data_IF_414877317584
#
_entry.id   IF_414877317584
#
_cell.length_a   1.000
_cell.length_b   1.000
_cell.length_c   1.000
_cell.angle_alpha   90.00
_cell.angle_beta   90.00
_cell.angle_gamma   90.00
#
_symmetry.space_group_name_H-M   'P 1'
#
loop_
_entity.id
_entity.type
_entity.pdbx_description
1 polymer ?
#
# COMPACT_ATOMS: atom_id res chain seq x y z
N UNK A 1 15.93 -31.71 -28.72
CA UNK A 1 15.09 -31.12 -27.39
C UNK A 1 14.80 -29.66 -27.75
N UNK A 2 13.80 -29.24 -27.57
CA UNK A 2 12.72 -27.79 -27.31
C UNK A 2 12.63 -27.62 -26.00
N UNK A 3 12.80 -26.53 -25.00
CA UNK A 3 11.93 -26.06 -23.92
C UNK A 3 10.97 -24.92 -24.12
N UNK A 4 9.89 -24.25 -24.47
CA UNK A 4 9.51 -23.24 -24.40
C UNK A 4 8.67 -23.01 -22.49
N UNK A 5 8.80 -21.65 -22.21
CA UNK A 5 7.86 -21.25 -20.94
C UNK A 5 7.46 -20.32 -22.01
N UNK A 6 6.34 -19.76 -21.20
CA UNK A 6 4.75 -19.26 -21.51
C UNK A 6 3.98 -19.08 -20.59
N UNK A 7 3.60 -17.97 -20.68
CA UNK A 7 1.88 -17.69 -19.79
C UNK A 7 0.58 -18.78 -20.13
N UNK A 8 0.12 -19.16 -19.32
CA UNK A 8 -1.21 -19.86 -19.72
C UNK A 8 -1.92 -19.38 -20.83
N UNK A 9 -2.47 -18.04 -20.93
CA UNK A 9 -2.88 -17.42 -21.88
C UNK A 9 -2.29 -16.83 -23.14
N UNK A 10 -0.85 -17.17 -23.29
CA UNK A 10 -0.16 -17.13 -24.66
C UNK A 10 -0.05 -18.54 -25.11
N UNK A 11 0.00 -19.74 -24.01
CA UNK A 11 0.08 -21.16 -24.55
C UNK A 11 -1.58 -22.13 -25.10
N UNK A 12 -2.41 -20.92 -24.77
CA UNK A 12 -3.86 -21.36 -25.48
C UNK A 12 -3.77 -21.00 -26.78
N UNK A 13 -3.07 -20.00 -27.75
CA UNK A 13 -2.38 -19.58 -28.99
C UNK A 13 -1.85 -20.73 -30.25
N UNK A 14 -0.99 -21.30 -28.89
CA UNK A 14 -0.29 -22.27 -29.48
C UNK A 14 -1.15 -23.59 -29.35
N UNK A 15 -2.50 -24.33 -28.27
CA UNK A 15 -2.95 -24.89 -28.34
C UNK A 15 -3.75 -25.24 -29.25
N UNK A 16 -4.54 -23.37 -30.28
CA UNK A 16 -5.09 -23.44 -31.50
C UNK A 16 -4.15 -24.42 -32.44
N UNK A 17 -2.95 -23.97 -32.88
CA UNK A 17 -2.31 -24.68 -33.39
C UNK A 17 -1.66 -26.12 -33.47
N UNK A 18 -2.83 -27.12 -34.47
CA UNK A 18 -2.45 -28.30 -34.29
C UNK A 18 -1.00 -28.87 -34.69
N UNK A 19 -0.19 -28.24 -35.52
CA UNK A 19 0.98 -28.62 -35.93
C UNK A 19 1.97 -28.23 -34.69
N UNK A 20 1.72 -27.36 -33.73
CA UNK A 20 2.38 -27.40 -32.46
C UNK A 20 1.82 -28.13 -31.26
N UNK A 21 0.80 -28.20 -30.89
CA UNK A 21 0.25 -28.77 -30.05
C UNK A 21 1.03 -30.58 -29.63
N UNK A 22 1.03 -31.21 -31.28
CA UNK A 22 1.59 -32.68 -30.98
C UNK A 22 3.01 -32.66 -30.96
N UNK A 23 3.60 -31.54 -31.10
CA UNK A 23 5.08 -31.19 -30.92
C UNK A 23 5.68 -30.94 -29.49
N UNK A 24 4.79 -30.46 -28.59
CA UNK A 24 4.71 -30.34 -27.19
C UNK A 24 4.02 -30.55 -26.35
N UNK A 25 4.43 -31.19 -24.84
CA UNK A 25 4.03 -31.96 -24.40
C UNK A 25 3.48 -30.68 -23.04
N UNK A 26 2.70 -30.35 -22.48
CA UNK A 26 2.34 -29.35 -21.55
C UNK A 26 2.67 -29.80 -20.47
N UNK A 27 3.28 -29.29 -19.59
CA UNK A 27 3.66 -29.38 -18.20
C UNK A 27 3.27 -27.61 -17.43
N UNK A 28 1.86 -27.69 -17.03
CA UNK A 28 1.90 -26.37 -16.12
C UNK A 28 2.38 -26.43 -15.03
N UNK A 29 2.78 -25.56 -14.48
CA UNK A 29 3.18 -25.08 -13.50
C UNK A 29 2.59 -24.29 -12.76
N UNK A 30 1.70 -24.55 -11.86
CA UNK A 30 1.15 -23.21 -10.97
C UNK A 30 1.59 -22.93 -9.76
N UNK A 31 0.81 -21.86 -9.37
CA UNK A 31 1.12 -20.57 -8.37
C UNK A 31 1.98 -21.59 -7.21
N UNK A 32 2.79 -21.14 -6.26
CA UNK A 32 2.76 -21.75 -5.01
C UNK A 32 2.12 -21.75 -3.78
N UNK A 33 1.67 -22.64 -2.49
CA UNK A 33 0.85 -22.02 -1.79
C UNK A 33 1.83 -20.67 -1.11
N UNK A 34 1.28 -20.39 0.27
CA UNK A 34 1.93 -19.33 1.02
C UNK A 34 2.98 -20.19 1.79
N UNK A 35 2.77 -21.39 2.59
CA UNK A 35 3.67 -22.20 2.94
C UNK A 35 5.22 -21.81 2.02
N UNK A 36 5.09 -22.48 0.77
CA UNK A 36 6.19 -22.90 0.09
C UNK A 36 6.65 -21.01 -0.83
N UNK A 37 5.88 -20.40 -0.35
CA UNK A 37 6.20 -19.13 -0.55
C UNK A 37 7.32 -18.30 0.26
N UNK A 38 6.69 -19.09 1.97
CA UNK A 38 7.68 -18.27 2.84
C UNK A 38 9.10 -19.40 2.55
N UNK A 39 8.88 -20.68 2.32
CA UNK A 39 10.23 -21.19 1.84
C UNK A 39 10.73 -20.76 1.33
N UNK A 40 10.30 -20.05 0.00
CA UNK A 40 11.46 -19.66 -0.86
C UNK A 40 11.97 -18.01 -0.99
N UNK A 41 10.67 -17.22 0.12
CA UNK A 41 11.29 -15.74 0.54
C UNK A 41 12.46 -15.90 1.60
N UNK A 42 12.39 -17.27 2.24
CA UNK A 42 13.36 -17.60 3.09
C UNK A 42 15.07 -18.18 2.76
N UNK A 43 14.72 -18.93 1.47
CA UNK A 43 15.60 -19.00 0.79
C UNK A 43 16.21 -17.89 0.22
N UNK A 44 16.09 -16.63 -0.29
CA UNK A 44 16.38 -15.89 -0.69
C UNK A 44 17.03 -14.29 0.52
N UNK A 45 16.43 -14.42 1.40
CA UNK A 45 16.34 -13.89 2.63
C UNK A 45 17.98 -12.91 2.26
N UNK A 46 19.09 -14.43 2.35
CA UNK A 46 20.44 -13.41 2.74
C UNK A 46 21.21 -12.92 1.53
N UNK A 47 20.16 -13.18 0.24
CA UNK A 47 20.78 -12.08 -0.95
C UNK A 47 20.12 -10.80 -0.83
N UNK A 48 18.45 -10.45 0.15
CA UNK A 48 18.09 -9.35 0.09
C UNK A 48 18.45 -8.48 1.01
N UNK A 49 19.06 -9.21 2.37
CA UNK A 49 19.85 -8.48 3.69
C UNK A 49 21.10 -8.01 3.25
N UNK A 50 21.69 -8.66 2.09
CA UNK A 50 22.85 -7.93 1.74
C UNK A 50 22.69 -6.77 0.86
N UNK A 51 21.86 -6.98 0.06
CA UNK A 51 21.60 -5.96 -1.26
C UNK A 51 21.45 -4.36 -0.45
N UNK A 52 20.33 -4.90 0.48
CA UNK A 52 19.54 -3.44 1.11
C UNK A 52 20.75 -3.60 2.60
N UNK A 53 21.67 -4.30 3.10
CA UNK A 53 21.95 -3.75 4.23
C UNK A 53 21.31 -3.82 5.49
N UNK A 54 20.50 -4.31 5.71
CA UNK A 54 19.02 -4.87 6.59
C UNK A 54 19.22 -5.98 7.06
N UNK A 55 18.43 -6.39 7.93
CA UNK A 55 17.75 -7.93 8.26
C UNK A 55 16.36 -8.13 7.94
N UNK A 56 15.97 -9.09 7.98
CA UNK A 56 14.68 -9.72 7.76
C UNK A 56 13.86 -10.31 8.64
N UNK A 57 13.34 -9.75 9.42
CA UNK A 57 12.60 -11.08 10.57
C UNK A 57 11.94 -12.40 10.16
N UNK A 58 11.74 -13.45 10.77
CA UNK A 58 10.67 -14.35 10.40
C UNK A 58 9.42 -14.12 10.03
N UNK A 59 8.93 -13.08 11.12
CA UNK A 59 7.42 -12.50 11.37
C UNK A 59 7.07 -11.52 9.81
N UNK A 60 8.54 -11.01 9.64
CA UNK A 60 8.38 -10.34 8.12
C UNK A 60 7.65 -10.98 6.90
N UNK A 61 8.68 -12.18 6.63
CA UNK A 61 8.71 -12.59 5.72
C UNK A 61 7.10 -13.42 6.16
N UNK A 62 6.91 -14.28 6.68
CA UNK A 62 5.33 -14.82 7.01
C UNK A 62 4.29 -13.87 6.91
N UNK A 63 4.43 -12.32 7.00
CA UNK A 63 3.80 -11.10 6.86
C UNK A 63 3.48 -10.65 4.95
N UNK A 64 4.52 -10.84 4.59
CA UNK A 64 5.09 -10.75 3.23
C UNK A 64 3.92 -11.39 2.36
N UNK A 65 4.62 -12.82 2.93
CA UNK A 65 3.18 -13.77 2.11
C UNK A 65 2.25 -14.09 2.21
N UNK A 66 1.49 -13.94 3.24
CA UNK A 66 0.34 -13.92 3.61
C UNK A 66 -0.84 -12.71 3.32
N UNK A 67 -0.35 -11.32 3.26
CA UNK A 67 -0.47 -10.21 3.21
C UNK A 67 -0.57 -9.77 1.64
N UNK A 68 0.25 -10.23 0.99
CA UNK A 68 0.48 -10.29 -0.11
C UNK A 68 -0.16 -10.83 -0.88
N UNK A 69 -0.65 -12.14 -0.65
CA UNK A 69 -1.53 -13.43 -1.36
C UNK A 69 -3.48 -12.47 -0.79
N UNK A 70 -3.49 -11.52 0.16
CA UNK A 70 -4.52 -11.71 0.60
C UNK A 70 -5.30 -10.50 -0.16
N UNK A 71 -3.87 -9.32 -0.47
CA UNK A 71 -4.18 -8.10 -1.15
C UNK A 71 -3.92 -7.38 -1.79
N UNK A 72 -2.40 -8.45 -3.06
CA UNK A 72 -2.32 -7.76 -4.01
C UNK A 72 -3.25 -9.08 -5.09
N UNK A 73 -3.94 -8.86 -5.77
CA UNK A 73 -4.88 -9.69 -6.82
C UNK A 73 -4.15 -9.49 -8.06
N UNK A 74 -3.49 -8.82 -8.64
CA UNK A 74 -3.27 -8.32 -9.77
C UNK A 74 -1.98 -9.08 -10.51
N UNK A 75 -1.23 -10.05 -9.27
CA UNK A 75 -0.25 -10.61 -9.25
C UNK A 75 -0.17 -12.26 -8.72
N UNK A 76 0.88 -12.66 -8.58
CA UNK A 76 1.12 -14.34 -8.48
C UNK A 76 2.28 -14.47 -7.45
N UNK A 77 1.60 -15.32 -6.50
CA UNK A 77 3.02 -15.77 -5.45
C UNK A 77 4.16 -16.94 -6.18
N UNK A 78 5.35 -16.57 -6.19
CA UNK A 78 5.73 -15.64 -5.03
C UNK A 78 6.42 -14.29 -5.76
N UNK A 79 6.46 -13.92 -6.90
CA UNK A 79 6.44 -12.45 -7.18
C UNK A 79 6.20 -11.43 -6.42
N UNK A 80 5.33 -11.17 -5.99
CA UNK A 80 4.14 -10.28 -4.97
C UNK A 80 4.77 -10.27 -3.83
N UNK A 81 5.37 -11.55 -3.37
CA UNK A 81 5.72 -11.14 -1.71
C UNK A 81 7.22 -10.70 -1.72
N UNK A 82 7.71 -11.11 -2.69
CA UNK A 82 9.12 -11.04 -3.25
C UNK A 82 9.43 -9.56 -3.43
N UNK A 83 8.41 -8.81 -3.84
CA UNK A 83 8.03 -7.69 -4.46
C UNK A 83 7.73 -6.61 -3.26
N UNK A 84 7.00 -7.12 -2.15
CA UNK A 84 6.97 -6.28 -1.18
C UNK A 84 7.83 -6.47 0.21
N UNK A 85 8.56 -7.38 -0.34
CA UNK A 85 10.22 -7.41 0.74
C UNK A 85 10.96 -6.90 0.11
N UNK A 86 11.40 -6.36 -1.12
CA UNK A 86 12.36 -5.87 -1.74
C UNK A 86 11.87 -4.41 -0.96
N UNK A 87 10.54 -3.91 -1.70
CA UNK A 87 10.01 -2.55 -1.43
C UNK A 87 10.47 -2.10 -0.13
N UNK A 88 10.26 -3.07 1.25
CA UNK A 88 10.26 -2.57 2.04
C UNK A 88 12.10 -2.53 2.57
N UNK A 89 12.96 -3.26 2.20
CA UNK A 89 13.83 -3.23 2.10
C UNK A 89 14.48 -1.84 1.81
N UNK A 90 14.26 -1.30 0.51
CA UNK A 90 14.41 -0.21 -0.24
C UNK A 90 14.15 0.95 0.36
N UNK A 91 12.68 0.82 1.21
CA UNK A 91 11.98 2.02 1.98
C UNK A 91 13.04 2.00 3.16
N UNK A 92 13.29 1.11 3.96
CA UNK A 92 14.50 1.27 5.39
C UNK A 92 15.43 1.77 4.71
N UNK A 93 16.24 1.45 3.72
CA UNK A 93 17.50 1.95 3.43
C UNK A 93 17.17 3.15 2.74
N UNK A 94 16.12 3.59 2.29
CA UNK A 94 16.01 5.06 1.70
C UNK A 94 16.04 6.41 3.14
N UNK A 95 15.09 5.50 4.33
CA UNK A 95 14.40 6.14 5.39
C UNK A 95 16.36 6.71 6.54
N UNK A 96 17.63 5.78 6.09
CA UNK A 96 18.64 5.50 6.66
C UNK A 96 19.45 6.59 6.11
N UNK A 97 19.48 6.56 4.63
CA UNK A 97 20.47 7.44 3.90
C UNK A 97 19.59 8.85 3.93
N UNK A 98 17.92 9.13 4.29
CA UNK A 98 17.64 10.63 4.53
C UNK A 98 18.24 11.26 5.71
N UNK A 99 18.62 12.41 5.71
CA UNK A 99 18.68 13.22 6.99
C UNK A 99 17.95 13.67 7.63
N UNK A 100 18.08 13.38 9.00
CA UNK A 100 16.98 13.78 10.20
C UNK A 100 16.41 15.04 9.66
N UNK A 101 15.02 15.41 10.45
CA UNK A 101 14.36 17.04 10.23
C UNK A 101 15.22 17.62 10.79
N UNK A 102 15.97 17.30 11.95
CA UNK A 102 16.81 18.45 12.92
C UNK A 102 18.00 18.74 11.99
N UNK A 103 18.64 18.21 10.86
CA UNK A 103 19.49 18.06 10.01
C UNK A 103 19.08 19.36 9.55
N UNK A 104 18.43 19.14 8.28
CA UNK A 104 17.35 19.83 7.75
C UNK A 104 17.23 21.45 8.04
N UNK A 105 16.38 21.41 9.27
CA UNK A 105 16.17 23.03 10.24
C UNK A 105 17.59 23.44 10.05
N UNK A 106 18.56 22.99 10.50
CA UNK A 106 20.06 23.72 10.29
C UNK A 106 20.14 24.38 9.04
N UNK A 107 20.19 22.86 8.42
CA UNK A 107 20.69 23.65 6.96
C UNK A 107 19.59 24.51 6.34
N UNK A 108 18.41 24.87 6.96
CA UNK A 108 17.55 26.33 6.48
C UNK A 108 17.76 27.27 6.92
N UNK A 109 17.93 27.47 8.44
CA UNK A 109 18.99 28.44 9.22
C UNK A 109 19.98 28.29 8.39
N UNK A 110 20.80 28.00 8.58
CA UNK A 110 22.23 28.10 7.89
C UNK A 110 21.94 29.13 5.79
N UNK A 111 21.30 28.59 5.55
CA UNK A 111 20.34 29.38 4.16
C UNK A 111 19.88 30.50 4.22
N UNK A 112 19.13 30.86 5.85
CA UNK A 112 18.75 32.08 6.19
C UNK A 112 19.69 33.20 6.63
N UNK A 113 20.94 32.61 6.96
CA UNK A 113 21.98 33.37 7.98
C UNK A 113 22.61 33.90 6.61
N UNK A 114 22.63 32.70 5.84
CA UNK A 114 23.54 33.05 4.41
C UNK A 114 22.80 34.49 3.27
N UNK A 115 21.72 34.24 3.23
CA UNK A 115 21.11 35.39 2.78
C UNK A 115 21.41 37.17 3.54
N UNK A 116 20.55 37.19 4.97
CA UNK A 116 21.04 37.88 5.70
C UNK A 116 22.01 38.54 5.64
N UNK A 117 23.43 38.24 5.64
CA UNK A 117 24.39 37.91 5.71
C UNK A 117 24.75 39.03 4.23
N UNK A 118 24.88 38.57 2.93
CA UNK A 118 24.47 39.04 1.83
C UNK A 118 24.17 40.37 1.74
N UNK A 119 22.77 40.39 2.17
CA UNK A 119 22.18 42.22 2.20
C UNK A 119 23.10 43.07 3.20
N UNK A 120 23.49 42.52 4.27
CA UNK A 120 24.68 43.37 5.48
C UNK A 120 25.54 43.56 4.58
N UNK A 121 26.09 42.92 3.60
CA UNK A 121 27.33 43.52 3.14
C UNK A 121 26.78 44.26 1.81
N UNK A 122 25.77 44.40 1.08
CA UNK A 122 25.23 45.15 -0.13
C UNK A 122 24.55 46.64 0.86
N UNK A 123 23.87 46.42 1.86
CA UNK A 123 24.04 47.60 2.71
C UNK A 123 25.40 48.14 3.67
N UNK A 124 26.25 47.74 3.47
CA UNK A 124 27.54 47.94 4.22
C UNK A 124 27.60 48.44 5.22
N UNK A 125 26.54 47.07 6.05
CA UNK A 125 26.67 47.07 7.72
C UNK A 125 27.60 46.01 8.06
N UNK A 126 28.61 46.54 8.15
CA UNK A 126 29.83 45.09 8.15
C UNK A 126 30.05 44.45 9.94
N UNK A 127 29.45 45.38 10.72
CA UNK A 127 29.22 44.99 11.74
C UNK A 127 28.09 43.92 11.97
N UNK A 128 26.99 43.93 11.75
CA UNK A 128 26.25 42.67 11.25
C UNK A 128 26.51 41.38 10.25
N UNK A 129 27.00 42.11 9.29
CA UNK A 129 27.67 40.65 8.65
C UNK A 129 28.83 39.77 9.32
N UNK A 130 29.77 40.55 10.22
CA UNK A 130 30.53 39.67 11.09
C UNK A 130 29.82 39.16 11.89
N UNK A 131 28.93 39.70 12.76
CA UNK A 131 27.69 38.50 13.95
C UNK A 131 27.35 37.47 13.09
N UNK A 132 26.58 37.79 11.63
CA UNK A 132 25.85 36.66 10.96
C UNK A 132 27.02 35.23 10.18
N UNK A 133 28.33 36.11 10.02
CA UNK A 133 29.65 35.12 10.14
C UNK A 133 29.56 34.19 11.01
N UNK A 134 29.94 34.61 12.31
CA UNK A 134 29.87 33.88 13.36
C UNK A 134 28.62 32.96 13.51
N UNK A 135 27.23 33.38 13.72
CA UNK A 135 26.17 32.93 13.80
C UNK A 135 26.69 31.38 12.93
N UNK A 136 26.84 31.70 11.03
CA UNK A 136 27.21 30.57 10.52
C UNK A 136 27.89 29.96 10.59
N UNK A 137 29.16 30.42 11.07
CA UNK A 137 30.14 29.28 11.63
C UNK A 137 30.04 28.57 12.98
N UNK A 138 28.94 28.99 13.89
CA UNK A 138 28.07 28.44 15.25
C UNK A 138 27.63 27.07 14.45
N UNK A 139 26.63 27.23 13.78
CA UNK A 139 25.61 26.79 12.99
C UNK A 139 25.91 25.16 11.92
N UNK A 140 27.30 25.73 11.63
CA UNK A 140 28.04 24.87 10.93
C UNK A 140 28.94 24.04 11.34
N UNK A 141 29.07 24.33 12.81
CA UNK A 141 29.74 23.45 13.34
C UNK A 141 28.75 22.38 14.37
N UNK A 142 27.36 23.17 14.78
CA UNK A 142 26.18 21.74 15.11
C UNK A 142 25.69 21.20 14.02
N UNK A 143 25.79 21.66 12.93
CA UNK A 143 25.56 20.75 11.46
C UNK A 143 26.38 19.17 11.57
N UNK A 144 27.87 19.67 11.61
CA UNK A 144 28.87 18.50 11.55
C UNK A 144 28.66 17.85 12.79
N UNK A 145 28.85 18.30 13.87
CA UNK A 145 28.30 17.74 15.25
C UNK A 145 27.32 16.61 15.40
N UNK A 146 26.29 17.09 14.72
CA UNK A 146 24.93 16.44 14.52
C UNK A 146 24.98 15.59 13.17
N UNK A 147 25.40 15.69 12.54
CA UNK A 147 25.74 14.82 10.93
C UNK A 147 26.57 13.89 11.58
N UNK A 148 28.05 13.83 12.03
CA UNK A 148 28.58 13.01 12.90
C UNK A 148 28.05 11.69 13.30
N UNK A 149 26.98 12.39 14.17
CA UNK A 149 26.40 11.64 15.67
C UNK A 149 25.19 10.39 14.84
N UNK A 150 24.42 11.57 13.45
CA UNK A 150 23.66 10.80 13.10
C UNK A 150 24.46 9.48 12.16
N UNK A 151 25.88 10.24 11.31
CA UNK A 151 26.62 8.74 11.17
C UNK A 151 26.99 7.64 11.63
N UNK A 152 27.61 7.93 12.69
CA UNK A 152 28.00 6.86 13.98
C UNK A 152 27.18 6.42 14.63
N UNK A 153 25.83 6.89 14.90
CA UNK A 153 24.62 5.94 15.60
C UNK A 153 23.84 5.03 14.46
N UNK A 154 23.97 5.88 13.00
CA UNK A 154 23.37 4.73 12.30
C UNK A 154 24.12 3.52 11.76
N UNK A 155 25.72 3.71 12.05
CA UNK A 155 26.19 2.29 11.71
C UNK A 155 26.16 1.52 12.73
N UNK A 156 25.57 1.37 13.95
CA UNK A 156 25.70 0.69 14.91
C UNK A 156 24.03 0.00 15.23
N UNK A 157 23.34 0.51 14.58
CA UNK A 157 21.82 -0.02 14.15
C UNK A 157 21.30 -1.27 13.19
N UNK A 158 21.71 -2.30 13.27
CA UNK A 158 20.74 -2.87 12.17
C UNK A 158 19.45 -2.57 11.99
N UNK A 159 19.30 -2.08 10.81
CA UNK A 159 17.92 -1.68 10.30
C UNK A 159 17.07 -3.14 10.24
N UNK A 160 16.00 -3.83 11.16
CA UNK A 160 14.96 -4.56 10.92
C UNK A 160 14.06 -3.98 9.92
N UNK A 161 12.99 -5.23 9.23
CA UNK A 161 12.19 -5.21 8.98
C UNK A 161 11.47 -6.12 8.83
N UNK A 162 10.55 -5.76 9.89
CA UNK A 162 9.17 -6.05 10.72
C UNK A 162 8.26 -6.62 10.00
N UNK A 163 6.77 -7.05 10.74
CA UNK A 163 5.72 -7.20 10.19
C UNK A 163 4.96 -6.33 9.71
N UNK A 164 5.42 -5.27 10.86
CA UNK A 164 4.81 -3.70 10.99
C UNK A 164 4.98 -2.66 9.35
N UNK A 165 6.58 -3.19 9.21
CA UNK A 165 7.13 -2.14 8.12
C UNK A 165 6.12 -2.89 6.58
N UNK A 166 6.14 -4.26 6.89
CA UNK A 166 5.39 -4.78 5.85
C UNK A 166 4.24 -4.82 5.86
N UNK A 167 3.74 -4.71 6.15
CA UNK A 167 2.09 -3.84 6.15
C UNK A 167 2.05 -2.69 6.40
N UNK A 168 2.96 -1.59 6.45
CA UNK A 168 2.68 -0.20 5.92
C UNK A 168 2.76 0.34 4.28
N UNK A 169 4.12 -1.15 4.02
CA UNK A 169 4.65 -0.88 2.57
C UNK A 169 3.20 -1.09 1.65
N UNK A 170 2.56 -2.60 1.96
CA UNK A 170 1.47 -2.67 1.50
C UNK A 170 0.52 -1.89 1.20
N UNK A 171 0.00 -0.80 2.56
CA UNK A 171 -0.82 -0.58 2.49
C UNK A 171 -1.09 0.73 1.60
N UNK A 172 0.51 1.30 1.74
CA UNK A 172 1.05 2.39 0.99
C UNK A 172 0.61 1.98 -0.77
N UNK A 173 1.03 0.63 -0.97
CA UNK A 173 0.75 0.30 -2.43
C UNK A 173 -0.46 0.53 -3.02
N UNK A 174 -1.39 -0.62 -2.25
CA UNK A 174 -2.59 -0.67 -2.39
C UNK A 174 -3.72 0.25 -2.07
N UNK A 175 -3.46 1.34 -1.05
CA UNK A 175 -4.63 2.40 -0.44
C UNK A 175 -4.95 1.48 0.74
N UNK A 176 -4.43 0.03 1.05
CA UNK A 176 -5.80 -0.16 2.22
C UNK A 176 -5.15 -0.77 3.54
N UNK A 177 -5.58 0.26 4.21
CA UNK A 177 -4.95 0.02 5.79
C UNK A 177 -5.02 -0.46 6.02
N UNK A 178 -3.89 -1.73 6.45
CA UNK A 178 -3.53 -2.81 6.69
C UNK A 178 -2.96 -3.11 8.27
N UNK A 179 -2.31 -1.91 8.69
CA UNK A 179 -1.72 -1.81 9.47
C UNK A 179 -2.63 -2.34 10.91
N UNK A 180 -2.28 -2.88 11.68
CA UNK A 180 -2.91 -2.94 13.45
C UNK A 180 -3.51 -1.59 13.90
N UNK A 181 -4.69 -1.58 14.29
CA UNK A 181 -5.19 -0.10 15.21
C UNK A 181 -4.33 0.77 15.40
N UNK A 182 -3.61 2.05 15.12
CA UNK A 182 -3.37 2.95 15.72
C UNK A 182 -4.28 3.96 17.07
N UNK A 183 -3.51 3.97 17.84
CA UNK A 183 -4.20 4.84 18.59
C UNK A 183 -5.12 6.15 17.72
N UNK A 184 -4.47 6.89 17.34
CA UNK A 184 -5.43 7.50 16.20
C UNK A 184 -6.41 6.97 15.60
N UNK A 185 -6.30 6.07 14.71
CA UNK A 185 -7.69 4.93 13.88
C UNK A 185 -8.32 4.76 15.13
N UNK A 186 -7.98 4.16 16.51
CA UNK A 186 -8.81 4.29 17.16
C UNK A 186 -9.91 4.83 17.63
N UNK A 187 -9.23 6.17 18.10
CA UNK A 187 -10.01 6.93 17.70
C UNK A 187 -11.33 7.84 16.93
N UNK A 188 -10.41 7.57 15.65
CA UNK A 188 -11.24 7.63 14.63
C UNK A 188 -12.26 6.63 14.72
N UNK A 189 -12.45 5.75 14.64
CA UNK A 189 -13.32 4.88 14.79
C UNK A 189 -14.71 4.97 15.59
N UNK A 190 -14.10 5.19 16.86
CA UNK A 190 -14.61 5.77 18.10
C UNK A 190 -15.60 7.07 17.44
N UNK A 191 -15.03 7.65 17.10
CA UNK A 191 -15.78 9.51 16.66
C UNK A 191 -16.90 8.95 15.07
N UNK A 192 -16.55 7.76 14.71
CA UNK A 192 -16.97 7.36 13.31
C UNK A 192 -18.87 8.02 13.30
N UNK A 193 -19.26 7.91 14.03
CA UNK A 193 -21.11 8.38 13.91
C UNK A 193 -20.89 9.35 13.73
N UNK A 194 -20.02 10.55 14.58
CA UNK A 194 -19.96 11.68 14.69
C UNK A 194 -19.31 12.56 12.96
N UNK A 195 -18.69 11.51 12.11
CA UNK A 195 -18.20 12.12 11.16
C UNK A 195 -19.36 11.48 9.96
N UNK A 196 -19.73 10.69 10.33
CA UNK A 196 -20.62 10.16 9.18
C UNK A 196 -21.49 11.39 8.65
N UNK A 197 -22.08 11.79 10.36
CA UNK A 197 -23.51 13.18 10.51
C UNK A 197 -22.83 13.98 9.85
N UNK A 198 -21.35 14.81 9.51
CA UNK A 198 -21.18 15.98 9.10
C UNK A 198 -21.72 15.71 7.14
N UNK A 199 -21.86 14.65 6.56
CA UNK A 199 -22.55 14.48 5.58
C UNK A 199 -23.79 13.68 5.18
N UNK A 200 -24.35 12.94 6.14
CA UNK A 200 -25.48 12.17 6.46
C UNK A 200 -26.14 13.16 7.86
N UNK A 201 -26.75 13.59 7.33
CA UNK A 201 -27.83 14.25 8.51
C UNK A 201 -29.49 13.54 8.29
N UNK A 202 -29.41 12.83 9.78
CA UNK A 202 -30.57 12.19 10.14
C UNK A 202 -29.91 10.25 9.76
N UNK A 203 -31.04 9.86 9.45
CA UNK A 203 -30.62 7.74 9.58
C UNK A 203 -30.07 7.46 10.90
N UNK A 204 -29.77 7.90 11.64
CA UNK A 204 -29.21 7.52 13.11
C UNK A 204 -29.51 6.33 13.13
N UNK A 205 -29.90 5.55 13.66
CA UNK A 205 -30.06 3.85 13.48
C UNK A 205 -29.63 3.28 12.64
N UNK A 206 -29.03 3.22 10.93
CA UNK A 206 -28.73 2.85 9.95
C UNK A 206 -27.33 3.26 10.17
N UNK A 207 -26.33 4.44 10.84
CA UNK A 207 -25.18 4.94 10.69
C UNK A 207 -24.71 4.16 12.11
N UNK A 208 -25.45 4.07 12.99
CA UNK A 208 -25.19 3.07 14.60
C UNK A 208 -24.91 1.66 14.37
N UNK A 209 -25.28 1.06 13.39
CA UNK A 209 -25.94 0.01 12.95
C UNK A 209 -24.16 -0.46 12.52
N UNK A 210 -24.17 0.15 11.07
CA UNK A 210 -23.14 0.43 10.50
C UNK A 210 -21.73 0.56 11.11
N UNK A 211 -21.32 1.61 12.03
CA UNK A 211 -20.52 2.01 12.51
C UNK A 211 -19.84 0.52 13.54
N UNK A 212 -21.43 -0.09 14.34
CA UNK A 212 -20.94 -0.86 15.21
C UNK A 212 -20.55 -1.86 14.46
N UNK A 213 -20.68 -2.23 13.67
CA UNK A 213 -19.89 -3.27 12.70
C UNK A 213 -19.11 -3.04 12.03
N UNK A 214 -18.80 -1.87 11.58
CA UNK A 214 -17.22 -1.84 11.10
C UNK A 214 -16.09 -1.76 12.36
N UNK A 215 -16.61 -1.41 13.45
CA UNK A 215 -15.88 -1.53 14.54
C UNK A 215 -15.41 -3.06 15.24
N UNK A 216 -16.28 -3.66 15.03
CA UNK A 216 -16.35 -5.15 15.57
C UNK A 216 -15.28 -5.80 14.36
N UNK A 217 -15.48 -5.75 13.24
CA UNK A 217 -14.33 -5.98 12.15
C UNK A 217 -13.18 -5.78 11.97
N UNK A 218 -12.84 -4.24 12.50
CA UNK A 218 -11.40 -3.47 12.50
C UNK A 218 -10.57 -4.24 14.29
N UNK A 219 -11.58 -4.42 15.23
CA UNK A 219 -11.07 -4.95 16.38
C UNK A 219 -10.64 -6.41 16.26
N UNK A 220 -10.64 -7.09 15.29
CA UNK A 220 -10.40 -8.26 14.73
C UNK A 220 -11.15 -9.49 15.19
N UNK A 221 -12.42 -8.83 15.67
CA UNK A 221 -13.58 -9.85 16.82
C UNK A 221 -14.81 -10.68 15.21
N UNK A 222 -14.15 -10.72 13.85
CA UNK A 222 -14.09 -11.26 13.05
C UNK A 222 -13.04 -12.45 11.96
N UNK A 223 -13.83 -13.33 11.71
CA UNK A 223 -13.27 -14.58 10.76
C UNK A 223 -12.45 -13.44 9.93
N UNK A 224 -11.34 -13.52 9.61
CA UNK A 224 -10.15 -12.96 8.77
C UNK A 224 -10.41 -13.09 7.06
N UNK A 225 -11.15 -14.59 6.88
CA UNK A 225 -11.92 -15.18 5.47
C UNK A 225 -12.84 -14.63 5.06
N UNK A 226 -13.49 -13.49 5.87
CA UNK A 226 -14.65 -13.10 5.34
C UNK A 226 -14.52 -11.67 5.60
N UNK A 227 -15.88 -11.40 4.55
CA UNK A 227 -15.52 -9.62 4.13
C UNK A 227 -15.76 -8.60 4.93
N UNK A 228 -15.43 -7.63 5.46
CA UNK A 228 -15.43 -6.80 6.57
C UNK A 228 -17.32 -6.61 6.89
N UNK A 229 -18.15 -6.31 6.36
CA UNK A 229 -19.24 -6.55 6.57
C UNK A 229 -20.04 -6.52 5.10
N UNK A 230 -21.03 -7.49 5.33
CA UNK A 230 -22.58 -6.82 3.68
C UNK A 230 -23.22 -6.64 4.76
N UNK A 231 -24.14 -5.30 3.88
CA UNK A 231 -25.16 -4.46 4.40
C UNK A 231 -26.01 -4.27 3.08
N UNK A 232 -27.52 -4.73 3.60
CA UNK A 232 -28.52 -4.22 2.74
C UNK A 232 -29.10 -2.42 3.43
N UNK A 233 -28.72 -1.45 2.21
CA UNK A 233 -29.93 -0.84 3.03
C UNK A 233 -31.25 -0.12 2.05
N UNK A 234 -31.74 -1.03 2.57
CA UNK A 234 -33.08 -0.68 1.92
C UNK A 234 -34.05 0.49 2.75
N UNK A 235 -35.07 1.25 1.65
CA UNK A 235 -35.81 2.52 1.75
C UNK A 235 -35.70 2.99 0.66
N UNK A 236 -36.79 4.41 0.31
CA UNK A 236 -37.24 4.73 -0.29
C UNK A 236 -35.87 5.40 -1.37
N UNK A 237 -36.73 5.68 -2.71
CA UNK A 237 -35.42 6.27 -3.61
C UNK A 237 -35.05 7.83 -3.05
N UNK A 238 -33.67 8.82 -2.84
CA UNK A 238 -33.67 9.71 -2.14
C UNK A 238 -33.26 10.02 -0.86
N UNK A 239 -33.39 9.16 0.42
CA UNK A 239 -33.17 9.49 1.66
C UNK A 239 -31.67 8.47 1.89
N UNK A 240 -30.87 8.84 0.70
CA UNK A 240 -29.26 9.09 1.48
C UNK A 240 -28.65 7.62 1.42
N UNK A 241 -29.24 6.49 0.51
CA UNK A 241 -28.48 5.17 0.62
C UNK A 241 -27.38 5.32 0.17
N UNK A 242 -27.03 5.21 -1.44
CA UNK A 242 -25.42 6.08 -2.11
C UNK A 242 -24.79 6.75 -1.30
N UNK A 243 -25.15 7.59 -0.90
CA UNK A 243 -24.62 8.89 -0.01
C UNK A 243 -23.36 8.33 1.48
N UNK A 244 -24.68 7.51 1.80
CA UNK A 244 -23.99 6.50 3.18
C UNK A 244 -23.29 6.11 2.68
N UNK A 245 -23.32 5.15 1.68
CA UNK A 245 -22.22 4.08 1.20
C UNK A 245 -20.77 5.22 0.63
N UNK A 246 -21.16 6.04 -0.19
CA UNK A 246 -20.13 6.79 -0.50
C UNK A 246 -18.87 7.74 0.85
N UNK A 247 -20.04 7.98 1.35
CA UNK A 247 -19.63 8.34 2.70
C UNK A 247 -18.48 7.62 3.88
N UNK A 248 -18.83 6.64 3.58
CA UNK A 248 -18.14 5.48 4.18
C UNK A 248 -16.96 5.03 3.72
N UNK A 249 -16.70 4.87 2.20
CA UNK A 249 -15.62 4.69 1.38
C UNK A 249 -14.64 5.96 1.48
N UNK A 250 -14.95 7.35 1.59
CA UNK A 250 -14.70 8.30 2.04
C UNK A 250 -13.58 7.94 3.93
N UNK A 251 -14.56 8.18 4.32
CA UNK A 251 -14.22 7.73 6.05
C UNK A 251 -13.35 6.43 5.98
N UNK A 252 -13.30 5.62 5.06
CA UNK A 252 -12.56 4.03 5.42
C UNK A 252 -11.18 4.04 4.65
N UNK A 253 -11.32 5.21 3.29
CA UNK A 253 -9.54 4.75 2.45
C UNK A 253 -9.44 6.18 2.37
N UNK A 254 -10.15 7.41 3.05
CA UNK A 254 -10.26 9.02 2.64
C UNK A 254 -10.07 9.17 0.83
N UNK A 255 -11.06 8.45 0.57
CA UNK A 255 -11.43 8.40 -0.93
C UNK A 255 -12.44 7.80 -1.30
N UNK A 256 -13.14 8.83 -2.27
CA UNK A 256 -14.87 8.32 -2.28
C UNK A 256 -14.87 7.72 -3.15
N UNK A 257 -13.88 7.39 -4.54
CA UNK A 257 -13.83 6.63 -5.49
C UNK A 257 -13.39 5.42 -5.43
N UNK A 258 -12.43 5.50 -3.84
CA UNK A 258 -12.48 3.55 -3.67
C UNK A 258 -13.71 2.46 -3.35
N UNK A 259 -15.23 3.82 -4.02
CA UNK A 259 -16.30 2.62 -4.39
C UNK A 259 -16.54 2.47 -5.22
N UNK A 260 -16.33 0.96 -5.30
CA UNK A 260 -17.09 0.17 -6.86
C UNK A 260 -17.87 -0.01 -6.75
N UNK A 261 -18.82 1.03 -7.94
CA UNK A 261 -20.46 1.31 -7.39
C UNK A 261 -20.98 0.77 -8.87
N UNK A 262 -21.68 -0.27 -9.24
CA UNK A 262 -22.41 -1.33 -10.06
C UNK A 262 -23.75 -0.94 -10.21
N UNK A 263 -24.84 -0.60 -11.43
CA UNK A 263 -25.56 -0.21 -11.60
C UNK A 263 -26.52 -2.00 -11.63
N UNK A 264 -26.93 -2.39 -10.97
CA UNK A 264 -27.70 -3.96 -11.66
C UNK A 264 -29.14 -3.53 -12.53
N UNK A 265 -29.34 -2.36 -12.37
CA UNK A 265 -30.71 -1.96 -13.59
C UNK A 265 -29.79 -2.23 -15.20
N UNK A 266 -28.52 -2.02 -15.64
CA UNK A 266 -27.88 -2.12 -16.76
C UNK A 266 -27.79 -3.97 -16.64
N UNK A 267 -27.95 -5.27 -15.88
CA UNK A 267 -27.55 -5.95 -15.71
C UNK A 267 -28.78 -6.95 -15.97
N UNK A 268 -29.93 -6.35 -16.31
CA UNK A 268 -31.27 -6.89 -16.10
C UNK A 268 -31.52 -8.08 -17.32
N UNK A 269 -30.97 -7.89 -18.74
CA UNK A 269 -30.90 -8.78 -19.57
C UNK A 269 -29.39 -10.27 -19.21
N UNK A 270 -30.06 -11.15 -19.94
CA UNK A 270 -29.24 -12.75 -19.62
C UNK A 270 -27.91 -12.59 -20.20
N UNK A 271 -27.88 -11.62 -20.96
CA UNK A 271 -26.85 -11.54 -21.61
C UNK A 271 -25.61 -10.39 -21.63
N UNK A 272 -25.73 -9.82 -20.59
CA UNK A 272 -24.98 -8.61 -20.04
C UNK A 272 -24.92 -8.83 -18.82
N UNK A 273 -25.28 -10.00 -18.06
CA UNK A 273 -23.84 -10.78 -17.06
C UNK A 273 -23.11 -11.43 -17.17
N UNK A 274 -22.67 -11.90 -18.49
CA UNK A 274 -21.32 -12.19 -18.69
C UNK A 274 -20.36 -10.74 -19.03
N UNK A 275 -20.60 -9.75 -19.21
CA UNK A 275 -20.14 -8.43 -19.08
C UNK A 275 -19.51 -8.66 -17.43
N UNK A 276 -20.23 -8.62 -16.45
CA UNK A 276 -19.89 -8.70 -15.13
C UNK A 276 -18.75 -9.43 -14.70
N UNK A 277 -18.32 -10.84 -14.96
CA UNK A 277 -17.62 -12.21 -14.71
C UNK A 277 -16.60 -12.50 -15.76
N UNK A 278 -17.12 -11.76 -17.24
CA UNK A 278 -16.41 -12.23 -17.95
C UNK A 278 -17.46 -13.25 -18.83
N UNK A 279 -17.09 -12.96 -20.24
CA UNK A 279 -17.79 -14.47 -20.94
C UNK A 279 -16.79 -15.68 -20.64
N UNK A 280 -17.76 -16.66 -20.74
CA UNK A 280 -17.44 -18.07 -20.64
C UNK A 280 -16.66 -18.47 -21.85
N UNK A 281 -15.77 -19.22 -21.77
CA UNK A 281 -14.78 -19.68 -23.07
C UNK A 281 -15.32 -20.40 -24.19
N UNK A 282 -15.04 -20.07 -25.47
CA UNK A 282 -15.05 -20.14 -27.03
C UNK A 282 -16.45 -18.74 -27.26
N UNK A 283 -16.62 -18.02 -26.47
CA UNK A 283 -17.52 -16.67 -26.66
C UNK A 283 -16.43 -15.64 -27.55
N UNK A 284 -17.40 -14.31 -27.89
CA UNK A 284 -16.75 -13.31 -28.78
C UNK A 284 -16.49 -12.23 -27.58
N UNK A 285 -15.71 -12.01 -27.10
CA UNK A 285 -15.15 -10.65 -25.81
C UNK A 285 -14.79 -11.87 -24.11
N UNK A 286 -14.04 -12.92 -25.00
CA UNK A 286 -13.34 -13.78 -22.97
C UNK A 286 -12.25 -13.43 -22.91
N UNK A 287 -11.77 -12.56 -23.47
CA UNK A 287 -10.14 -11.82 -23.76
C UNK A 287 -10.53 -10.81 -23.18
N UNK A 288 -11.42 -10.54 -22.96
CA UNK A 288 -12.09 -8.71 -22.05
C UNK A 288 -12.47 -9.21 -21.09
N UNK A 289 -11.64 -8.68 -19.55
CA UNK A 289 -11.98 -9.18 -18.21
C UNK A 289 -13.32 -9.16 -17.98
N UNK A 290 -14.30 -9.32 -16.99
CA UNK A 290 -15.99 -8.98 -16.66
C UNK A 290 -15.41 -7.23 -15.81
N UNK A 291 -16.14 -6.28 -15.89
CA UNK A 291 -16.46 -5.58 -15.21
C UNK A 291 -16.26 -5.68 -13.68
N UNK A 292 -16.34 -6.21 -13.06
CA UNK A 292 -16.37 -6.55 -11.50
C UNK A 292 -15.15 -7.32 -11.63
N UNK A 293 -14.41 -8.23 -12.05
CA UNK A 293 -12.80 -8.73 -12.09
C UNK A 293 -11.79 -7.76 -12.37
N UNK A 294 -12.33 -7.27 -13.34
CA UNK A 294 -11.27 -5.98 -13.08
C UNK A 294 -11.09 -4.79 -12.16
N UNK A 295 -11.91 -4.60 -11.56
CA UNK A 295 -12.25 -3.61 -10.66
C UNK A 295 -11.80 -3.71 -9.26
N UNK A 296 -12.08 -5.15 -9.39
CA UNK A 296 -11.37 -6.21 -7.66
C UNK A 296 -10.35 -6.55 -7.60
#
# INVERSE_FOLDING_TARGET
>A
QTIGATTLDEYRKIEKDAALERRFQPVTVDQPSIEETIGILTGLRDRYEAFHRIVITDEAIEAAAKLADRYINDRFLPDKAIDLVDEAGARLRIRRMTAPPELREIDEKIAEVKREKESAIDDQDFERAASLRDDERRLGDERAAKEKAWKSGDLDQVAEVDEALIAEVLAMSTGIPVVKLTEAESAKLLNMESELHKRIIGQNKAIEALSKSIRRTRAGLKDPKRPGGSFIFAGPTGVGKTELAKALAEFLFDDEDALIQLDMSEFAEKHTVSRLFGAPPGYVGYDEGGQLTEKV
#
